data_IF_878869780627
#
_entry.id   IF_878869780627
#
_cell.length_a   1.000
_cell.length_b   1.000
_cell.length_c   1.000
_cell.angle_alpha   90.00
_cell.angle_beta   90.00
_cell.angle_gamma   90.00
#
_symmetry.space_group_name_H-M   'P 1'
#
loop_
_entity.id
_entity.type
_entity.pdbx_description
1 polymer ?
#
# COMPACT_ATOMS: atom_id res chain seq x y z
N UNK A 1 15.81 -7.69 -13.37
CA UNK A 1 14.14 -8.25 -13.48
C UNK A 1 14.21 -9.05 -14.83
N UNK A 2 14.63 -10.21 -15.05
CA UNK A 2 14.32 -10.44 -16.60
C UNK A 2 12.70 -10.62 -16.95
N UNK A 3 12.67 -10.72 -18.35
CA UNK A 3 11.28 -10.99 -19.07
C UNK A 3 10.63 -9.57 -19.41
N UNK A 4 9.13 -9.89 -19.39
CA UNK A 4 8.38 -8.89 -19.63
C UNK A 4 7.90 -7.81 -19.05
N UNK A 5 8.19 -6.83 -18.50
CA UNK A 5 7.31 -6.09 -17.52
C UNK A 5 5.90 -5.24 -17.97
N UNK A 6 4.74 -5.36 -17.54
CA UNK A 6 3.64 -4.89 -18.04
C UNK A 6 3.38 -3.69 -17.27
N UNK A 7 3.24 -2.54 -17.74
CA UNK A 7 2.92 -1.20 -17.02
C UNK A 7 1.68 -1.02 -17.77
N UNK A 8 0.75 -0.88 -16.66
CA UNK A 8 -0.72 -0.36 -17.17
C UNK A 8 -0.45 1.05 -17.07
N UNK A 9 -1.50 1.89 -18.56
CA UNK A 9 -1.13 2.93 -18.99
C UNK A 9 -2.41 3.72 -19.10
N UNK A 10 -2.31 5.39 -19.62
CA UNK A 10 -3.64 5.92 -18.95
C UNK A 10 -5.28 5.04 -19.32
N UNK A 11 -5.23 4.30 -20.61
CA UNK A 11 -6.53 3.76 -21.06
C UNK A 11 -7.16 2.61 -19.78
N UNK A 12 -6.22 2.49 -18.43
CA UNK A 12 -6.29 1.74 -17.51
C UNK A 12 -6.60 2.68 -16.61
N UNK A 13 -6.75 4.08 -16.51
CA UNK A 13 -6.98 5.11 -15.41
C UNK A 13 -8.33 5.61 -15.14
N UNK A 14 -9.03 5.29 -16.03
CA UNK A 14 -10.51 5.69 -16.28
C UNK A 14 -11.26 5.64 -15.01
N UNK A 15 -12.13 6.87 -14.68
CA UNK A 15 -12.97 6.70 -12.99
C UNK A 15 -14.20 6.77 -13.40
N UNK A 16 -15.56 6.05 -13.26
CA UNK A 16 -16.87 6.33 -13.58
C UNK A 16 -17.71 6.40 -12.51
N UNK A 17 -18.27 6.94 -12.00
CA UNK A 17 -19.35 6.94 -10.80
C UNK A 17 -20.82 7.04 -11.45
N UNK A 18 -21.81 5.99 -10.60
CA UNK A 18 -23.06 6.18 -11.04
C UNK A 18 -23.69 6.06 -9.50
N UNK A 19 -24.60 7.16 -9.18
CA UNK A 19 -25.25 6.71 -7.53
C UNK A 19 -23.64 6.72 -6.20
N UNK A 20 -23.60 5.61 -5.98
CA UNK A 20 -22.92 4.91 -4.51
C UNK A 20 -21.91 3.78 -5.34
N UNK A 21 -21.73 3.77 -6.66
CA UNK A 21 -20.92 2.65 -7.65
C UNK A 21 -19.89 3.52 -7.73
N UNK A 22 -18.76 3.24 -7.69
CA UNK A 22 -17.45 3.89 -8.37
C UNK A 22 -16.50 3.04 -8.99
N UNK A 23 -16.70 2.93 -10.34
CA UNK A 23 -15.28 1.93 -10.87
C UNK A 23 -14.49 2.49 -11.33
N UNK A 24 -13.05 1.41 -11.04
CA UNK A 24 -12.09 2.46 -11.38
C UNK A 24 -11.05 1.12 -12.16
N UNK A 25 -10.94 1.93 -13.39
CA UNK A 25 -9.32 1.31 -13.71
C UNK A 25 -8.24 1.05 -12.81
N UNK A 26 -7.52 0.08 -13.12
CA UNK A 26 -6.23 -0.59 -12.39
C UNK A 26 -4.87 0.43 -12.47
N UNK A 27 -4.79 1.07 -13.12
CA UNK A 27 -4.20 2.20 -13.33
C UNK A 27 -4.14 3.54 -12.93
N UNK A 28 -5.88 3.78 -12.62
CA UNK A 28 -5.98 4.82 -11.22
C UNK A 28 -5.73 4.65 -10.41
N UNK A 29 -5.06 6.04 -10.44
CA UNK A 29 -4.52 7.02 -9.01
C UNK A 29 -5.40 6.36 -7.83
N UNK A 30 -5.35 6.00 -6.57
CA UNK A 30 -5.74 5.84 -5.18
C UNK A 30 -6.69 6.99 -4.66
N UNK A 31 -5.81 8.27 -4.96
CA UNK A 31 -5.92 8.86 -3.75
C UNK A 31 -7.02 9.95 -5.45
N UNK A 32 -6.54 9.83 -6.63
CA UNK A 32 -7.74 10.35 -7.76
C UNK A 32 -9.33 9.57 -7.64
N UNK A 33 -9.28 8.53 -7.09
CA UNK A 33 -10.50 7.79 -6.77
C UNK A 33 -11.12 8.26 -5.98
N UNK A 34 -10.71 8.35 -4.80
CA UNK A 34 -10.74 8.95 -3.52
C UNK A 34 -11.44 10.52 -3.67
N UNK A 35 -10.60 11.45 -4.80
CA UNK A 35 -11.17 12.64 -4.57
C UNK A 35 -12.38 12.77 -5.67
N UNK A 36 -12.56 11.57 -6.68
CA UNK A 36 -13.76 11.78 -7.44
C UNK A 36 -15.22 11.34 -6.91
N UNK A 37 -14.63 10.11 -6.36
CA UNK A 37 -15.73 9.64 -4.67
C UNK A 37 -16.41 10.63 -4.29
N UNK A 38 -15.22 11.76 -4.09
CA UNK A 38 -15.93 12.61 -2.49
C UNK A 38 -16.83 13.54 -3.61
N UNK A 39 -16.46 14.40 -4.49
CA UNK A 39 -16.49 15.00 -5.41
C UNK A 39 -18.50 14.69 -6.17
N UNK A 40 -18.29 13.49 -5.80
CA UNK A 40 -19.41 13.15 -6.20
C UNK A 40 -20.53 12.43 -4.88
N UNK A 41 -20.56 12.67 -3.77
CA UNK A 41 -21.21 12.62 -2.73
C UNK A 41 -20.78 11.01 -2.15
N UNK A 42 -19.67 10.30 -2.78
CA UNK A 42 -19.61 8.89 -2.43
C UNK A 42 -18.18 8.45 -0.99
N UNK A 43 -18.89 8.78 0.22
CA UNK A 43 -17.99 7.91 0.83
C UNK A 43 -17.74 6.98 1.32
N UNK A 44 -16.74 6.90 1.85
CA UNK A 44 -15.88 5.14 2.07
C UNK A 44 -14.57 4.85 1.54
N UNK A 45 -14.08 5.83 0.80
CA UNK A 45 -13.11 5.69 -0.49
C UNK A 45 -12.03 6.94 0.30
N UNK A 46 -12.37 7.36 1.39
CA UNK A 46 -11.53 8.36 1.65
C UNK A 46 -10.03 7.82 2.30
N UNK A 47 -10.15 6.86 2.60
CA UNK A 47 -8.82 6.10 2.99
C UNK A 47 -7.84 6.48 2.31
N UNK A 48 -8.08 5.51 0.82
CA UNK A 48 -7.54 5.73 -0.48
C UNK A 48 -6.65 6.91 -0.56
N UNK A 49 -6.70 8.20 0.03
CA UNK A 49 -5.97 9.87 -0.02
C UNK A 49 -4.79 9.08 0.76
N UNK A 50 -4.86 8.21 1.80
CA UNK A 50 -3.76 8.12 2.48
C UNK A 50 -2.44 7.14 2.14
N UNK A 51 -3.11 6.40 0.90
CA UNK A 51 -2.36 5.26 0.42
C UNK A 51 -1.94 5.75 -0.76
N UNK A 52 -0.45 5.73 -1.18
CA UNK A 52 0.14 6.70 -2.41
C UNK A 52 0.29 5.11 -3.20
N UNK A 53 -0.48 4.82 -4.54
CA UNK A 53 -0.37 3.72 -5.70
C UNK A 53 -1.82 4.11 -6.49
N UNK A 54 -2.10 2.65 -7.27
CA UNK A 54 -2.92 2.43 -7.96
C UNK A 54 -3.65 1.35 -7.72
N UNK A 55 -5.02 1.21 -7.99
CA UNK A 55 -6.20 0.55 -7.59
C UNK A 55 -5.67 -1.07 -8.22
N UNK A 56 -5.03 -1.34 -9.04
CA UNK A 56 -4.46 -2.74 -9.34
C UNK A 56 -3.57 -2.83 -7.81
N UNK A 57 -2.58 -2.21 -7.66
CA UNK A 57 -1.85 -2.03 -6.41
C UNK A 57 -2.16 -2.32 -5.18
N UNK A 58 -3.63 -1.71 -4.55
CA UNK A 58 -4.35 -1.87 -3.90
C UNK A 58 -4.94 -3.13 -3.78
N UNK A 59 -5.49 -3.69 -5.18
CA UNK A 59 -5.90 -4.74 -4.87
C UNK A 59 -4.93 -5.88 -4.85
N UNK A 60 -3.77 -5.61 -5.14
CA UNK A 60 -3.08 -6.92 -5.33
C UNK A 60 -2.47 -7.08 -3.73
N UNK A 61 -2.50 -6.12 -3.06
CA UNK A 61 -2.02 -5.70 -1.19
C UNK A 61 -3.42 -5.74 -0.47
N UNK A 62 -4.28 -5.67 -0.78
CA UNK A 62 -5.76 -5.36 -0.01
C UNK A 62 -5.19 -3.90 0.78
N UNK A 63 -4.72 -2.68 -0.02
CA UNK A 63 -4.10 -1.50 0.61
C UNK A 63 -5.60 -0.98 1.64
N UNK A 64 -4.61 -0.74 2.41
CA UNK A 64 -5.84 0.14 3.97
C UNK A 64 -5.12 0.60 4.40
N UNK A 65 -5.69 2.00 4.93
CA UNK A 65 -5.07 2.84 5.86
C UNK A 65 -6.04 3.83 7.06
N UNK A 66 -6.00 3.77 7.89
CA UNK A 66 -7.33 4.58 9.13
C UNK A 66 -8.02 3.55 9.12
N UNK A 67 -8.07 2.47 9.49
CA UNK A 67 -9.22 1.11 9.97
C UNK A 67 -10.27 1.28 8.75
N UNK A 68 -9.82 1.26 7.71
CA UNK A 68 -10.50 0.88 6.41
C UNK A 68 -8.83 0.12 5.16
N UNK A 69 -9.86 -0.45 4.87
CA UNK A 69 -9.33 -1.28 3.69
C UNK A 69 -10.20 -1.75 2.62
N UNK A 70 -9.31 -2.36 1.20
CA UNK A 70 -10.03 -2.27 0.32
C UNK A 70 -11.29 -2.95 0.32
N UNK A 71 -10.80 -4.58 0.78
CA UNK A 71 -12.12 -5.36 0.76
C UNK A 71 -13.15 -4.76 1.37
N UNK A 72 -13.37 -3.68 2.40
CA UNK A 72 -14.22 -3.47 3.15
C UNK A 72 -15.47 -2.30 1.74
N UNK A 73 -14.98 -1.98 0.66
CA UNK A 73 -15.79 -1.50 -0.24
C UNK A 73 -15.63 -1.92 -1.71
N UNK A 74 -15.03 -3.48 -1.60
CA UNK A 74 -14.65 -3.77 -3.23
C UNK A 74 -15.93 -4.79 -3.61
N UNK A 75 -16.59 -4.64 -4.72
CA UNK A 75 -17.98 -5.33 -5.12
C UNK A 75 -17.12 -6.34 -5.92
N UNK A 76 -16.48 -6.06 -7.10
CA UNK A 76 -15.60 -7.02 -7.70
C UNK A 76 -14.55 -6.52 -8.80
N UNK A 77 -13.49 -6.99 -9.46
CA UNK A 77 -12.56 -6.89 -9.88
C UNK A 77 -12.40 -7.89 -10.83
N UNK A 78 -12.05 -7.10 -11.84
CA UNK A 78 -11.43 -7.54 -13.46
C UNK A 78 -10.08 -8.02 -13.09
N UNK A 79 -9.47 -9.60 -13.96
CA UNK A 79 -8.02 -9.38 -13.98
C UNK A 79 -8.06 -9.97 -15.15
N UNK A 80 -6.53 -10.41 -15.69
CA UNK A 80 -5.93 -11.37 -16.92
C UNK A 80 -5.29 -12.38 -16.06
N UNK A 81 -5.32 -13.85 -16.31
CA UNK A 81 -4.31 -14.46 -15.76
C UNK A 81 -3.44 -14.56 -17.00
N UNK A 82 -2.02 -15.51 -16.67
CA UNK A 82 -0.84 -15.68 -17.33
C UNK A 82 -1.79 -16.25 -18.83
N UNK A 83 -2.42 -17.15 -19.00
CA UNK A 83 -3.10 -17.41 -20.61
C UNK A 83 -4.18 -16.43 -21.05
N UNK A 84 -4.58 -15.02 -20.32
CA UNK A 84 -4.89 -13.90 -21.44
C UNK A 84 -6.33 -14.53 -20.96
N UNK A 85 -7.14 -15.00 -19.79
CA UNK A 85 -8.23 -15.28 -19.98
C UNK A 85 -8.98 -14.43 -18.79
N UNK A 86 -9.49 -13.77 -19.31
CA UNK A 86 -10.37 -12.85 -18.24
C UNK A 86 -11.17 -13.22 -17.12
N UNK A 87 -10.46 -12.46 -16.15
CA UNK A 87 -11.58 -13.15 -14.48
C UNK A 87 -12.32 -11.93 -14.04
N UNK A 88 -13.23 -12.52 -13.73
CA UNK A 88 -14.36 -11.39 -12.53
C UNK A 88 -14.78 -12.15 -11.40
N UNK A 89 -13.83 -11.32 -10.17
CA UNK A 89 -13.45 -12.07 -9.07
C UNK A 89 -14.48 -11.26 -8.13
N UNK A 90 -15.32 -11.37 -7.51
CA UNK A 90 -16.27 -11.28 -6.28
C UNK A 90 -15.09 -10.83 -5.30
N UNK A 91 -15.48 -10.34 -4.39
CA UNK A 91 -14.95 -9.91 -2.44
C UNK A 91 -14.29 -10.93 -2.44
N UNK A 92 -15.34 -12.08 -1.76
CA UNK A 92 -15.00 -13.37 -1.31
C UNK A 92 -14.29 -14.24 -2.51
N UNK A 93 -13.58 -14.22 -3.75
CA UNK A 93 -12.97 -14.39 -4.46
C UNK A 93 -11.59 -14.15 -4.27
N UNK A 94 -11.64 -12.92 -3.92
CA UNK A 94 -10.05 -12.40 -3.50
C UNK A 94 -9.59 -12.50 -2.79
N UNK A 95 -10.38 -13.32 -1.19
CA UNK A 95 -9.93 -13.97 -0.41
C UNK A 95 -8.78 -12.94 0.32
N UNK A 96 -8.81 -11.73 0.90
CA UNK A 96 -8.34 -10.61 1.24
C UNK A 96 -7.91 -10.99 2.50
N UNK A 97 -6.80 -11.27 2.98
CA UNK A 97 -6.17 -10.98 4.41
C UNK A 97 -5.11 -9.51 4.69
N UNK A 98 -5.01 -9.62 6.05
CA UNK A 98 -3.86 -7.94 5.95
C UNK A 98 -2.86 -8.46 5.40
N UNK A 99 -2.37 -7.06 4.24
CA UNK A 99 -1.55 -7.10 3.49
C UNK A 99 -1.53 -7.73 2.30
N UNK A 100 -2.33 -8.66 2.07
CA UNK A 100 -2.77 -10.00 1.39
C UNK A 100 -3.88 -9.99 0.06
N UNK A 101 -3.93 -10.57 -0.92
CA UNK A 101 -4.93 -10.84 -1.40
C UNK A 101 -4.21 -12.88 -2.05
N UNK A 102 -5.61 -13.45 -1.81
CA UNK A 102 -5.25 -14.68 -2.04
C UNK A 102 -6.25 -15.51 -3.43
N UNK A 103 -6.50 -14.03 -4.38
CA UNK A 103 -7.29 -14.79 -5.38
C UNK A 103 -6.07 -15.71 -6.52
N UNK A 104 -5.08 -15.41 -6.53
CA UNK A 104 -4.10 -16.15 -7.45
C UNK A 104 -3.44 -15.76 -7.91
N UNK A 105 -2.09 -15.96 -7.83
CA UNK A 105 -0.80 -15.83 -8.33
C UNK A 105 -0.95 -15.11 -10.28
N UNK A 106 -0.02 -14.18 -10.16
CA UNK A 106 -0.21 -13.83 -12.12
C UNK A 106 -0.94 -13.14 -12.38
N UNK A 107 -1.98 -12.80 -11.97
CA UNK A 107 -3.18 -12.42 -12.00
C UNK A 107 -2.86 -10.26 -12.52
N UNK A 108 -3.44 -10.02 -13.36
CA UNK A 108 -3.20 -8.50 -14.43
C UNK A 108 -4.59 -8.20 -13.71
N UNK A 109 -4.39 -7.44 -12.61
CA UNK A 109 -5.64 -6.40 -12.32
C UNK A 109 -6.10 -5.50 -13.41
N UNK A 110 -7.16 -5.16 -13.72
CA UNK A 110 -7.24 -4.07 -15.26
C UNK A 110 -8.71 -3.30 -14.50
N UNK A 111 -8.99 -3.46 -13.69
CA UNK A 111 -10.99 -2.49 -13.45
C UNK A 111 -10.99 -3.42 -12.22
N UNK A 112 -11.52 -2.46 -10.98
CA UNK A 112 -12.31 -2.63 -10.01
C UNK A 112 -13.83 -1.78 -9.78
N UNK A 113 -14.55 -2.67 -9.29
CA UNK A 113 -15.50 -2.08 -8.71
C UNK A 113 -16.04 -1.50 -7.02
N UNK A 114 -15.96 -0.25 -6.40
CA UNK A 114 -16.42 -0.42 -5.38
C UNK A 114 -17.53 0.20 -4.99
N UNK A 115 -18.55 -0.01 -3.94
CA UNK A 115 -19.63 0.65 -3.23
C UNK A 115 -19.52 1.44 -1.86
N UNK A 116 -19.72 2.42 -2.64
CA UNK A 116 -19.72 3.70 -1.02
C UNK A 116 -20.98 3.79 -0.34
N UNK A 117 -21.02 4.73 0.25
CA UNK A 117 -22.48 5.37 1.12
C UNK A 117 -22.50 6.67 0.26
N UNK A 118 -23.79 7.59 0.18
CA UNK A 118 -23.84 8.64 0.08
C UNK A 118 -23.55 9.45 1.25
N UNK A 119 -22.90 10.70 1.02
CA UNK A 119 -22.86 11.62 1.83
C UNK A 119 -22.92 13.13 1.17
N UNK A 120 -22.52 14.22 2.61
CA UNK A 120 -22.24 15.19 1.71
C UNK A 120 -20.93 15.12 0.99
N UNK A 121 -20.40 16.04 0.33
CA UNK A 121 -19.11 15.94 -0.64
C UNK A 121 -17.95 17.08 0.53
N UNK A 122 -18.89 17.86 1.14
CA UNK A 122 -17.76 18.71 2.45
C UNK A 122 -17.35 18.16 3.50
N UNK A 123 -18.53 17.14 3.97
CA UNK A 123 -17.96 16.06 5.31
C UNK A 123 -16.92 15.35 4.97
N UNK A 124 -17.09 14.65 3.39
CA UNK A 124 -15.98 14.12 3.02
C UNK A 124 -14.61 14.02 2.81
N UNK A 125 -14.21 15.44 2.01
CA UNK A 125 -13.17 16.39 1.77
C UNK A 125 -13.08 16.69 3.56
N UNK A 126 -13.19 17.09 4.01
CA UNK A 126 -13.06 17.53 5.23
C UNK A 126 -12.24 16.29 6.48
N UNK A 127 -12.71 14.66 5.45
CA UNK A 127 -12.28 12.95 6.16
C UNK A 127 -11.01 13.20 5.90
N UNK A 128 -11.32 13.32 4.15
CA UNK A 128 -9.69 13.40 3.59
C UNK A 128 -8.97 14.29 4.02
N UNK A 129 -9.50 15.83 4.39
CA UNK A 129 -7.87 16.55 4.76
C UNK A 129 -7.41 16.13 5.93
N UNK A 130 -8.61 15.59 6.79
CA UNK A 130 -7.75 15.25 8.30
C UNK A 130 -7.00 13.51 8.53
N UNK A 131 -7.02 12.80 7.11
CA UNK A 131 -6.87 11.57 6.61
C UNK A 131 -4.89 12.27 6.21
N UNK A 132 -4.90 13.35 5.33
CA UNK A 132 -3.61 13.86 5.04
C UNK A 132 -2.98 14.37 6.39
N UNK A 133 -3.55 14.91 6.84
CA UNK A 133 -3.11 16.06 7.85
C UNK A 133 -2.15 14.95 9.18
N UNK A 134 -2.74 14.00 9.35
CA UNK A 134 -2.07 12.77 10.00
C UNK A 134 -1.11 12.00 9.26
N UNK A 135 -1.04 11.98 7.88
CA UNK A 135 -0.31 11.33 7.52
C UNK A 135 1.34 12.40 7.20
N UNK A 136 1.03 13.29 7.19
CA UNK A 136 2.11 14.54 7.37
C UNK A 136 2.68 14.39 8.49
N UNK A 137 2.21 14.89 9.04
CA UNK A 137 2.77 14.44 10.62
C UNK A 137 3.23 13.31 10.87
N UNK A 138 3.12 11.81 10.75
CA UNK A 138 3.64 10.81 10.96
C UNK A 138 4.10 10.25 10.29
N UNK A 139 4.63 10.47 8.72
CA UNK A 139 5.45 9.85 7.72
C UNK A 139 6.01 10.54 6.71
N UNK A 140 7.46 10.23 6.09
CA UNK A 140 7.85 11.22 5.52
C UNK A 140 7.21 10.99 3.79
N UNK A 141 6.25 11.93 3.38
CA UNK A 141 5.47 11.84 2.65
C UNK A 141 6.00 12.80 1.43
N UNK A 142 6.72 13.52 1.97
CA UNK A 142 7.91 14.35 0.86
C UNK A 142 8.94 13.59 0.19
N UNK A 143 9.44 12.27 1.04
CA UNK A 143 11.00 11.91 0.60
C UNK A 143 10.52 10.92 -0.54
N UNK A 144 11.57 10.31 -0.91
CA UNK A 144 11.45 9.39 -1.86
C UNK A 144 11.46 7.78 -1.18
N UNK A 145 10.21 7.22 -0.91
CA UNK A 145 10.27 5.52 0.23
C UNK A 145 9.28 4.74 -0.99
N UNK A 146 9.46 3.64 -0.24
CA UNK A 146 8.46 2.40 -0.97
C UNK A 146 7.41 1.99 -0.12
N UNK A 147 7.07 3.04 0.50
CA UNK A 147 6.04 2.90 2.23
C UNK A 147 6.54 2.50 3.10
N UNK A 148 5.62 1.28 3.87
CA UNK A 148 6.35 0.90 5.17
C UNK A 148 7.06 -0.74 5.03
N UNK A 149 8.14 -0.63 5.36
CA UNK A 149 9.26 -1.70 4.78
C UNK A 149 8.79 -3.11 5.54
N UNK A 150 8.18 -3.12 6.78
CA UNK A 150 7.80 -4.33 7.00
C UNK A 150 6.25 -4.24 8.02
N UNK A 151 5.60 -5.80 7.28
CA UNK A 151 4.44 -5.50 7.88
C UNK A 151 4.52 -5.92 9.75
N UNK A 152 3.18 -5.11 10.10
CA UNK A 152 3.66 -5.25 11.67
C UNK A 152 3.33 -6.72 12.15
N UNK A 153 4.38 -6.80 12.88
CA UNK A 153 4.15 -8.31 13.79
C UNK A 153 3.44 -8.66 14.01
N UNK A 154 3.05 -10.00 14.68
CA UNK A 154 2.26 -10.44 15.25
C UNK A 154 1.46 -9.77 16.60
N UNK A 155 0.84 -8.85 17.08
CA UNK A 155 0.62 -8.47 18.61
C UNK A 155 0.65 -9.65 20.01
N UNK A 156 0.65 -10.83 19.69
CA UNK A 156 0.67 -11.78 20.84
C UNK A 156 2.39 -12.12 20.71
N UNK A 157 3.47 -11.74 19.88
CA UNK A 157 4.67 -12.39 19.55
C UNK A 157 5.10 -10.63 19.54
N UNK A 158 4.62 -9.47 19.60
CA UNK A 158 5.82 -8.61 19.47
C UNK A 158 4.73 -7.51 20.90
N UNK A 159 4.19 -8.27 21.62
CA UNK A 159 3.47 -7.56 23.12
C UNK A 159 2.95 -6.21 22.41
N UNK A 160 1.86 -6.15 21.07
CA UNK A 160 0.96 -5.38 20.54
C UNK A 160 1.95 -4.49 20.19
N UNK A 161 3.80 -4.49 19.70
CA UNK A 161 4.37 -3.03 18.99
C UNK A 161 4.09 -3.26 18.06
N UNK A 162 4.77 -2.55 16.99
CA UNK A 162 4.24 -1.92 15.92
C UNK A 162 5.59 -2.27 15.59
N UNK A 163 5.77 -2.64 13.91
CA UNK A 163 7.29 -2.90 13.36
C UNK A 163 8.54 -1.29 13.94
N UNK A 164 7.83 -0.30 13.84
CA UNK A 164 8.26 0.94 13.40
C UNK A 164 9.25 1.08 15.18
N UNK A 165 7.99 0.47 16.12
CA UNK A 165 8.35 0.07 17.75
C UNK A 165 9.76 -0.46 18.23
N UNK A 166 10.03 -1.54 17.27
CA UNK A 166 10.99 -2.53 17.07
C UNK A 166 12.16 -2.11 16.78
N UNK A 167 11.77 -1.12 15.32
CA UNK A 167 13.15 -1.13 14.53
C UNK A 167 13.55 0.41 15.40
N UNK A 168 12.63 1.37 16.25
CA UNK A 168 13.09 2.50 16.74
C UNK A 168 14.06 1.96 18.44
N UNK A 169 13.87 0.67 19.22
CA UNK A 169 14.26 0.13 20.00
C UNK A 169 15.88 -0.34 20.13
N UNK A 170 16.18 -0.63 18.51
CA UNK A 170 17.33 -1.01 18.12
C UNK A 170 18.27 0.27 17.49
N UNK A 171 17.67 1.23 17.79
CA UNK A 171 18.25 2.58 17.23
C UNK A 171 18.63 2.89 15.70
N UNK A 172 17.11 2.59 14.92
CA UNK A 172 17.39 2.38 14.01
C UNK A 172 16.59 3.70 12.83
N UNK A 173 16.14 4.82 13.79
CA UNK A 173 16.02 5.93 13.10
C UNK A 173 17.53 6.78 13.04
N UNK A 174 17.36 7.50 11.12
CA UNK A 174 18.10 7.96 11.05
C UNK A 174 19.41 7.07 10.57
N UNK A 175 19.49 5.43 10.70
CA UNK A 175 20.81 4.51 10.11
C UNK A 175 20.68 4.63 8.71
N UNK A 176 22.27 4.51 8.59
CA UNK A 176 22.25 4.72 6.88
C UNK A 176 22.90 3.85 6.32
N UNK A 177 22.82 3.19 5.33
CA UNK A 177 23.40 1.91 4.38
C UNK A 177 24.09 3.07 3.40
N UNK A 178 25.04 3.17 2.46
CA UNK A 178 25.20 3.91 1.39
C UNK A 178 24.61 5.27 1.09
N UNK A 179 23.30 4.99 -0.04
CA UNK A 179 22.25 6.45 0.16
C UNK A 179 21.44 6.14 0.95
N UNK A 180 20.70 5.30 1.46
CA UNK A 180 19.65 4.49 1.89
C UNK A 180 19.76 5.24 3.26
N UNK A 181 18.73 5.49 3.80
CA UNK A 181 18.34 5.98 5.38
C UNK A 181 17.14 5.37 5.85
N UNK A 182 16.94 4.95 7.36
CA UNK A 182 16.12 4.57 7.94
C UNK A 182 14.87 6.17 7.98
N UNK A 183 14.41 6.27 8.11
CA UNK A 183 13.29 7.76 8.21
C UNK A 183 13.75 8.01 9.86
N UNK A 184 14.61 9.00 9.85
CA UNK A 184 13.83 10.02 11.81
C UNK A 184 12.41 10.25 12.18
N UNK A 185 11.63 10.40 10.85
CA UNK A 185 10.35 10.61 11.20
C UNK A 185 9.34 9.48 11.14
N UNK A 186 9.71 8.23 11.01
CA UNK A 186 9.08 7.27 11.15
C UNK A 186 10.10 6.31 10.50
N UNK A 187 10.74 5.12 11.55
CA UNK A 187 11.57 4.10 10.94
C UNK A 187 11.06 2.80 10.11
N UNK A 188 9.98 2.76 10.17
CA UNK A 188 9.62 1.76 9.17
C UNK A 188 9.85 2.24 7.81
N UNK A 189 9.79 3.36 7.45
CA UNK A 189 10.17 4.05 6.32
C UNK A 189 11.81 4.24 5.65
N UNK A 190 12.12 3.64 4.63
CA UNK A 190 13.59 3.42 4.18
C UNK A 190 13.29 4.92 3.00
N UNK A 191 13.99 5.78 2.97
CA UNK A 191 14.35 7.06 2.10
C UNK A 191 15.60 6.57 1.62
N UNK A 192 15.02 7.05 -0.01
CA UNK A 192 16.45 6.95 -1.05
C UNK A 192 16.90 8.53 -0.84
N UNK A 193 18.52 8.68 -0.37
CA UNK A 193 18.84 10.25 -0.48
C UNK A 193 19.09 10.49 -1.66
N UNK A 194 18.71 10.28 -2.80
CA UNK A 194 18.78 10.71 -4.32
C UNK A 194 19.48 9.54 -4.99
N UNK A 195 21.14 8.44 -4.73
CA UNK A 195 21.44 7.73 -5.39
C UNK A 195 21.36 5.92 -4.32
N UNK A 196 20.36 5.94 -4.10
CA UNK A 196 20.52 4.50 -2.98
C UNK A 196 20.07 3.32 -4.24
N UNK A 197 21.21 2.49 -3.97
CA UNK A 197 20.80 1.40 -4.95
C UNK A 197 19.74 0.35 -4.06
N UNK A 198 19.48 -0.39 -4.92
CA UNK A 198 18.57 -1.31 -4.23
C UNK A 198 19.19 -2.53 -3.54
N UNK A 199 20.90 -2.75 -3.52
CA UNK A 199 21.73 -3.12 -2.68
C UNK A 199 21.98 -2.71 -0.96
N UNK A 200 21.49 -1.11 -1.04
CA UNK A 200 22.16 -0.28 -0.04
C UNK A 200 20.90 -0.52 0.57
N UNK A 201 19.45 -0.65 0.08
CA UNK A 201 18.30 -0.59 1.28
C UNK A 201 18.11 -2.16 1.45
N UNK A 202 18.22 -3.02 0.81
CA UNK A 202 18.56 -4.20 1.18
C UNK A 202 19.21 -4.66 2.32
N UNK A 203 20.32 -4.30 2.19
CA UNK A 203 21.60 -4.32 3.61
C UNK A 203 21.20 -3.45 4.21
N UNK A 204 20.77 -2.24 4.32
CA UNK A 204 20.14 -1.71 5.93
C UNK A 204 18.82 -2.48 6.46
N UNK A 205 18.00 -2.83 5.10
CA UNK A 205 16.61 -3.72 5.99
C UNK A 205 17.29 -4.67 6.90
N UNK A 206 17.60 -5.44 5.82
CA UNK A 206 18.49 -7.26 6.54
C UNK A 206 18.96 -7.01 7.56
N UNK A 207 20.32 -5.51 7.91
CA UNK A 207 20.66 -5.38 9.00
C UNK A 207 20.03 -4.97 10.21
N UNK A 208 18.79 -4.12 10.00
CA UNK A 208 17.68 -3.43 11.09
C UNK A 208 16.75 -4.89 11.01
N UNK A 209 16.31 -6.02 10.42
CA UNK A 209 15.59 -7.54 10.79
C UNK A 209 16.75 -7.76 11.57
N UNK A 210 17.72 -8.03 11.36
CA UNK A 210 18.71 -8.87 12.15
C UNK A 210 18.77 -8.46 13.45
N UNK A 211 18.89 -7.08 13.88
CA UNK A 211 19.14 -6.24 14.99
C UNK A 211 17.74 -6.64 15.90
N UNK A 212 16.99 -6.33 15.09
CA UNK A 212 15.52 -6.23 15.79
C UNK A 212 15.06 -7.71 16.40
N UNK A 213 15.28 -8.49 15.66
CA UNK A 213 15.33 -10.07 16.13
C UNK A 213 16.30 -10.69 16.83
N UNK A 214 17.70 -10.34 17.31
CA UNK A 214 18.97 -10.57 18.39
C UNK A 214 18.33 -9.44 19.25
N UNK A 215 17.71 -8.76 19.41
CA UNK A 215 17.12 -7.74 20.70
C UNK A 215 16.02 -7.89 21.13
N UNK A 216 15.14 -8.46 20.34
CA UNK A 216 13.06 -8.65 20.90
C UNK A 216 12.85 -10.19 20.88
N UNK A 217 13.63 -10.69 20.18
CA UNK A 217 13.60 -12.10 19.59
C UNK A 217 11.67 -12.14 18.30
N UNK A 218 11.74 -10.80 17.82
CA UNK A 218 10.84 -10.62 16.93
C UNK A 218 11.44 -10.49 15.80
N UNK A 219 10.58 -11.57 14.89
CA UNK A 219 11.41 -11.33 13.41
C UNK A 219 10.60 -10.49 12.53
N UNK A 220 10.65 -9.66 12.18
CA UNK A 220 10.05 -9.19 10.69
C UNK A 220 9.80 -9.19 9.30
N UNK A 221 8.92 -9.44 8.92
CA UNK A 221 8.79 -9.76 8.16
C UNK A 221 8.92 -8.22 6.17
N UNK A 222 9.18 -8.74 5.46
CA UNK A 222 9.18 -7.33 4.61
C UNK A 222 7.43 -7.45 3.65
N UNK A 223 6.93 -6.27 3.81
CA UNK A 223 5.43 -6.09 3.21
C UNK A 223 5.99 -5.41 1.72
N UNK A 224 7.22 -4.71 1.83
CA UNK A 224 7.51 -4.51 0.33
C UNK A 224 8.14 -5.45 -0.58
N UNK A 225 7.29 -5.68 -2.09
CA UNK A 225 7.94 -6.57 -2.98
C UNK A 225 9.19 -6.58 -3.44
N UNK A 226 9.79 -7.31 -3.29
CA UNK A 226 11.37 -7.58 -3.83
C UNK A 226 11.21 -7.97 -5.31
N UNK A 227 11.90 -7.35 -6.59
CA UNK A 227 11.57 -8.25 -8.03
C UNK A 227 13.08 -7.82 -8.37
N UNK A 228 13.34 -8.99 -9.22
CA UNK A 228 14.46 -9.13 -9.89
C UNK A 228 15.41 -9.99 -9.41
N UNK A 229 16.86 -10.06 -9.67
CA UNK A 229 18.30 -10.70 -9.41
C UNK A 229 18.61 -10.04 -8.06
N UNK A 230 19.56 -10.22 -7.47
CA UNK A 230 20.35 -10.02 -6.52
C UNK A 230 21.67 -9.61 -7.40
N UNK A 231 22.18 -8.40 -7.19
CA UNK A 231 23.43 -8.04 -7.77
C UNK A 231 24.74 -8.35 -8.04
#
# INVERSE_FOLDING_TARGET
VRGVVFRLGAPFAKISIEGTRVVAGAAALDAQVARQAARAGVAGLEFYRGVPGTIGGALAMNAGAYDQETKDILVEAVAFDRDGRRRVLKNADMKFAYRHCGAGEGLIFTEAAFKGRADDPAAIEARMKAIMERREKSQPIREKTGGSTFANPDPSKSGGRKAWQLIDEVGGRGRVVGDAQCSDQHCNFMINRGKATAADIEALVEGLRKDVLNRTGVELRWEIRRIGEPA
#
